data_IF_317916996317
#
_entry.id   IF_317916996317
#
_cell.length_a   1.000
_cell.length_b   1.000
_cell.length_c   1.000
_cell.angle_alpha   90.00
_cell.angle_beta   90.00
_cell.angle_gamma   90.00
#
_symmetry.space_group_name_H-M   'P 1'
#
loop_
_entity.id
_entity.type
_entity.pdbx_description
1 polymer ?
#
# COMPACT_ATOMS: atom_id res chain seq x y z
N UNK A 1 12.58 0.85 -6.54
CA UNK A 1 11.70 -0.01 -7.19
C UNK A 1 12.36 -0.36 -8.46
N UNK A 2 12.33 0.54 -9.30
CA UNK A 2 12.58 1.08 -10.60
C UNK A 2 14.38 1.06 -10.62
N UNK A 3 14.86 0.16 -11.45
CA UNK A 3 16.69 0.32 -11.02
C UNK A 3 17.07 -0.55 -10.21
N UNK A 4 16.38 -1.35 -9.33
CA UNK A 4 17.02 -2.37 -8.34
C UNK A 4 17.02 -3.60 -8.78
N UNK A 5 18.53 -4.62 -8.78
CA UNK A 5 18.83 -5.80 -9.40
C UNK A 5 18.05 -6.43 -8.68
N UNK A 6 17.32 -6.96 -7.38
CA UNK A 6 17.00 -7.52 -7.00
C UNK A 6 15.26 -7.61 -6.40
N UNK A 7 14.28 -8.30 -5.93
CA UNK A 7 12.90 -8.39 -5.76
C UNK A 7 12.60 -7.53 -4.88
N UNK A 8 12.35 -6.65 -5.14
CA UNK A 8 11.90 -5.36 -3.60
C UNK A 8 10.24 -5.46 -3.27
N UNK A 9 10.51 -5.99 -1.75
CA UNK A 9 9.18 -6.18 -1.18
C UNK A 9 8.68 -4.59 -0.25
N UNK A 10 7.83 -3.97 -0.30
CA UNK A 10 7.40 -2.71 0.27
C UNK A 10 5.99 -3.14 1.03
N UNK A 11 6.36 -3.50 2.64
CA UNK A 11 5.24 -3.56 3.62
C UNK A 11 4.84 -2.29 4.18
N UNK A 12 3.56 -2.38 4.11
CA UNK A 12 2.96 -0.74 4.76
C UNK A 12 1.74 -1.11 5.18
N UNK A 13 1.08 -0.38 6.45
CA UNK A 13 -0.19 -0.75 7.20
C UNK A 13 -1.04 0.24 6.01
N UNK A 14 -2.52 -0.60 6.23
CA UNK A 14 -3.51 -0.10 6.04
C UNK A 14 -5.01 0.52 7.12
N UNK A 15 -4.54 1.86 7.21
CA UNK A 15 -5.46 2.08 8.33
C UNK A 15 -6.47 3.18 8.26
N UNK A 16 -6.92 3.43 7.05
CA UNK A 16 -8.10 4.45 6.24
C UNK A 16 -9.72 3.14 6.49
N UNK A 17 -9.69 1.93 6.77
CA UNK A 17 -10.57 1.10 6.80
C UNK A 17 -11.28 1.29 8.53
N UNK A 18 -10.61 2.48 9.60
CA UNK A 18 -11.45 2.63 10.86
C UNK A 18 -12.08 3.75 11.12
N UNK A 19 -12.66 4.15 11.94
CA UNK A 19 -13.12 5.73 12.43
C UNK A 19 -11.70 6.60 12.25
N UNK A 20 -12.85 7.83 11.86
CA UNK A 20 -11.91 9.21 11.75
C UNK A 20 -11.27 9.68 13.14
N UNK A 21 -10.13 9.91 13.25
CA UNK A 21 -9.47 10.29 14.42
C UNK A 21 -9.68 11.76 15.03
N UNK A 22 -9.86 11.61 16.32
CA UNK A 22 -10.18 12.82 16.70
C UNK A 22 -9.46 13.67 16.61
N UNK A 23 -8.03 13.72 16.12
CA UNK A 23 -6.81 14.21 16.69
C UNK A 23 -6.01 14.68 15.10
N UNK A 24 -6.08 16.29 14.70
CA UNK A 24 -5.84 16.54 13.61
C UNK A 24 -4.75 16.36 12.97
N UNK A 25 -3.39 16.35 13.82
CA UNK A 25 -2.23 15.35 13.38
C UNK A 25 -2.69 13.79 12.90
N UNK A 26 -3.44 13.30 13.86
CA UNK A 26 -3.44 11.68 13.41
C UNK A 26 -4.26 11.52 12.28
N UNK A 27 -5.38 12.61 11.98
CA UNK A 27 -5.94 12.56 10.36
C UNK A 27 -4.90 13.02 9.18
N UNK A 28 -4.23 13.89 9.82
CA UNK A 28 -3.27 14.36 8.48
C UNK A 28 -2.19 13.12 8.62
N UNK A 29 -1.59 12.28 9.41
CA UNK A 29 -0.99 10.94 9.07
C UNK A 29 -1.54 9.97 8.07
N UNK A 30 -2.89 9.71 8.88
CA UNK A 30 -3.80 8.44 8.15
C UNK A 30 -3.95 9.23 6.50
N UNK A 31 -4.11 10.64 6.20
CA UNK A 31 -3.99 10.95 5.21
C UNK A 31 -3.11 10.65 4.34
N UNK A 32 -1.65 11.80 4.48
CA UNK A 32 -0.65 11.25 3.98
C UNK A 32 -0.23 9.66 3.97
N UNK A 33 -0.08 8.93 4.85
CA UNK A 33 -0.04 7.19 4.70
C UNK A 33 -0.73 6.81 3.45
N UNK A 34 -2.77 7.09 3.49
CA UNK A 34 -3.24 6.38 2.53
C UNK A 34 -2.33 6.85 1.02
N UNK A 35 -1.99 8.37 0.87
CA UNK A 35 -1.24 9.01 -0.29
C UNK A 35 0.12 8.46 -0.75
N UNK A 36 0.59 7.76 0.54
CA UNK A 36 2.38 7.69 0.31
C UNK A 36 1.52 6.13 -0.32
N UNK A 37 1.15 5.18 0.16
CA UNK A 37 0.36 4.20 -0.54
C UNK A 37 0.26 3.77 -1.84
N UNK A 38 -0.87 4.43 -2.08
CA UNK A 38 -1.24 4.85 -3.46
C UNK A 38 -0.20 5.14 -4.10
N UNK A 39 0.73 6.23 -3.86
CA UNK A 39 1.79 6.03 -4.83
C UNK A 39 2.81 4.92 -4.88
N UNK A 40 2.78 4.23 -4.05
CA UNK A 40 3.83 2.66 -3.50
C UNK A 40 3.18 2.13 -4.93
N UNK A 41 1.70 1.99 -4.38
CA UNK A 41 1.28 0.99 -5.38
C UNK A 41 1.13 0.91 -7.12
N UNK A 42 1.05 2.37 -7.26
CA UNK A 42 1.35 2.92 -8.92
C UNK A 42 2.31 2.65 -9.71
N UNK A 43 3.56 2.20 -8.85
CA UNK A 43 4.99 2.07 -8.96
C UNK A 43 5.24 0.36 -8.72
N UNK A 44 4.35 -0.53 -7.92
CA UNK A 44 4.64 -1.73 -7.70
C UNK A 44 3.76 -2.68 -9.18
N UNK A 45 4.24 -3.52 -9.62
CA UNK A 45 4.10 -4.69 -10.17
C UNK A 45 2.16 -5.40 -9.81
N UNK A 46 2.74 -5.83 -8.59
CA UNK A 46 1.45 -6.64 -7.60
C UNK A 46 1.19 -5.44 -6.42
N UNK A 47 -0.44 -5.83 -6.26
CA UNK A 47 -0.45 -5.16 -4.76
C UNK A 47 -1.16 -5.89 -3.96
N UNK A 48 -0.95 -6.57 -2.95
CA UNK A 48 -1.68 -7.78 -2.01
C UNK A 48 -2.29 -6.77 -0.71
N UNK A 49 -3.33 -6.59 -0.38
CA UNK A 49 -3.92 -6.68 1.25
C UNK A 49 -3.93 -7.57 1.70
N UNK A 50 -3.46 -7.95 3.05
CA UNK A 50 -3.60 -8.86 4.22
C UNK A 50 -4.66 -8.49 4.99
N UNK A 51 -5.35 -9.77 5.37
CA UNK A 51 -6.09 -9.94 6.32
C UNK A 51 -6.25 -11.23 7.25
N UNK A 52 -6.13 -11.15 7.80
CA UNK A 52 -5.93 -12.24 9.44
C UNK A 52 -5.22 -13.45 8.64
N UNK A 53 -4.00 -12.82 7.72
CA UNK A 53 -3.20 -13.76 7.06
C UNK A 53 -3.64 -14.27 5.89
N UNK A 54 -4.71 -14.30 5.41
CA UNK A 54 -5.40 -14.28 3.87
C UNK A 54 -5.01 -13.20 2.89
N UNK A 55 -4.71 -13.84 1.91
CA UNK A 55 -4.31 -12.27 0.54
C UNK A 55 -5.41 -11.93 0.17
N UNK A 56 -6.09 -11.02 -0.22
CA UNK A 56 -6.84 -10.34 -1.01
C UNK A 56 -5.70 -9.56 -2.29
N UNK A 57 -5.75 -9.55 -3.69
CA UNK A 57 -4.94 -9.34 -4.34
C UNK A 57 -5.67 -7.86 -5.09
N UNK A 58 -5.10 -6.82 -5.14
CA UNK A 58 -5.79 -5.72 -5.41
C UNK A 58 -5.45 -4.97 -6.77
N UNK A 59 -4.14 -5.52 -7.27
CA UNK A 59 -3.63 -5.62 -8.50
C UNK A 59 -2.73 -6.76 -8.60
N UNK A 60 -2.88 -7.27 -9.92
CA UNK A 60 -2.54 -8.38 -10.87
C UNK A 60 -1.53 -7.77 -11.49
N UNK A 61 -0.33 -8.19 -12.23
CA UNK A 61 0.26 -7.87 -13.18
C UNK A 61 1.79 -8.14 -13.28
N UNK A 62 2.44 -8.92 -14.19
CA UNK A 62 3.35 -9.03 -14.89
C UNK A 62 3.28 -8.07 -16.20
N UNK A 63 4.02 -7.32 -16.64
CA UNK A 63 4.10 -7.03 -17.84
C UNK A 63 3.74 -8.17 -18.45
N UNK A 64 2.63 -8.39 -19.07
CA UNK A 64 2.86 -9.72 -20.42
C UNK A 64 3.75 -9.98 -21.15
N UNK A 65 5.11 -10.76 -20.91
CA UNK A 65 5.80 -11.25 -22.32
C UNK A 65 5.17 -11.13 -23.51
#
# INVERSE_FOLDING_TARGET
>A
MRGARAKVIVVSNEIGLGVVPLGSVTRRYVDELGRLNQRVAALATRVTLLVAGLTLDLKTGAPSC
#
